data_IF_640876316935
#
_entry.id   IF_640876316935
#
_cell.length_a   1.000
_cell.length_b   1.000
_cell.length_c   1.000
_cell.angle_alpha   90.00
_cell.angle_beta   90.00
_cell.angle_gamma   90.00
#
_symmetry.space_group_name_H-M   'P 1'
#
loop_
_entity.id
_entity.type
_entity.pdbx_description
1 polymer ?
#
# COMPACT_ATOMS: atom_id res chain seq x y z
N UNK A 1 -3.90 -18.50 -7.38
CA UNK A 1 -2.49 -17.40 -7.29
C UNK A 1 -2.55 -16.11 -6.32
N UNK A 2 -0.93 -15.54 -6.22
CA UNK A 2 -0.78 -14.91 -4.82
C UNK A 2 -1.34 -13.85 -5.18
N UNK A 3 -1.80 -12.76 -4.30
CA UNK A 3 -2.45 -11.37 -4.30
C UNK A 3 -1.68 -10.65 -3.41
N UNK A 4 -1.66 -9.10 -3.85
CA UNK A 4 -1.23 -7.93 -3.51
C UNK A 4 -2.36 -6.94 -3.16
N UNK A 5 -1.86 -5.62 -2.82
CA UNK A 5 -2.75 -5.33 -2.66
C UNK A 5 -2.33 -3.51 -2.57
N UNK A 6 -2.83 -2.49 -2.83
CA UNK A 6 -2.59 -1.88 -2.92
C UNK A 6 -3.94 -0.52 -1.92
N UNK A 7 -3.87 0.33 -1.07
CA UNK A 7 -4.68 0.73 0.12
C UNK A 7 -4.78 2.54 -0.46
N UNK A 8 -5.49 3.01 -0.57
CA UNK A 8 -5.49 4.55 -0.59
C UNK A 8 -6.76 4.99 0.39
N UNK A 9 -5.74 5.96 0.85
CA UNK A 9 -6.71 6.82 1.99
C UNK A 9 -6.42 8.44 0.87
N UNK A 10 -7.62 8.69 0.39
CA UNK A 10 -7.53 9.82 -0.89
C UNK A 10 -7.65 10.89 -0.37
N UNK A 11 -8.21 11.48 0.69
CA UNK A 11 -8.33 12.81 1.84
C UNK A 11 -7.24 12.75 2.75
N UNK A 12 -6.58 14.02 2.77
CA UNK A 12 -5.97 14.34 4.03
C UNK A 12 -6.33 15.53 4.55
N UNK A 13 -6.89 15.67 6.14
CA UNK A 13 -7.70 16.75 6.73
C UNK A 13 -7.06 17.78 6.74
N UNK A 14 -5.78 17.54 6.71
CA UNK A 14 -4.26 18.92 6.72
C UNK A 14 -3.75 18.99 6.05
N UNK A 15 -3.71 18.68 4.81
CA UNK A 15 -3.05 19.10 3.03
C UNK A 15 -2.38 20.54 3.36
N UNK A 16 -1.59 20.84 3.99
CA UNK A 16 -0.79 22.37 3.28
C UNK A 16 -1.58 22.92 2.24
N UNK A 17 -2.33 23.88 3.13
CA UNK A 17 -2.75 25.03 2.48
C UNK A 17 -4.05 24.57 1.49
N UNK A 18 -5.00 23.78 2.10
CA UNK A 18 -6.37 24.00 1.53
C UNK A 18 -6.43 22.52 0.13
N UNK A 19 -4.81 21.94 -0.38
CA UNK A 19 -5.23 21.56 -1.63
C UNK A 19 -5.85 19.79 -1.22
N UNK A 20 -6.79 19.58 -1.44
CA UNK A 20 -7.29 18.05 -1.04
C UNK A 20 -6.64 16.61 -1.65
N UNK A 21 -5.43 17.20 -2.08
CA UNK A 21 -4.72 16.26 -3.34
C UNK A 21 -3.79 15.49 -2.67
N UNK A 22 -3.53 15.31 -1.43
CA UNK A 22 -2.30 14.62 -0.67
C UNK A 22 -2.91 13.58 0.13
N UNK A 23 -3.36 12.38 -0.29
CA UNK A 23 -3.50 11.30 -0.04
C UNK A 23 -2.60 10.46 0.24
N UNK A 24 -2.61 8.99 0.29
CA UNK A 24 -1.41 8.67 1.27
C UNK A 24 -1.63 7.04 0.89
N UNK A 25 -0.40 6.32 0.69
CA UNK A 25 -0.85 4.51 0.04
C UNK A 25 -0.38 3.67 0.91
N UNK A 26 -1.09 2.73 1.13
CA UNK A 26 -0.08 1.77 1.18
C UNK A 26 -0.10 0.42 1.11
N UNK A 27 0.64 -0.53 1.05
CA UNK A 27 0.94 -2.31 0.82
C UNK A 27 0.23 -3.14 1.66
N UNK A 28 -0.05 -4.54 0.75
CA UNK A 28 0.12 -5.72 1.50
C UNK A 28 0.36 -6.42 0.57
N UNK A 29 0.85 -7.92 0.63
CA UNK A 29 0.97 -9.13 0.04
C UNK A 29 1.23 -10.41 0.57
N UNK A 30 0.89 -11.62 -0.33
CA UNK A 30 0.32 -12.83 0.96
C UNK A 30 1.28 -13.61 0.63
N UNK A 31 1.57 -14.41 1.88
CA UNK A 31 2.53 -15.37 2.39
C UNK A 31 2.01 -16.52 1.57
N UNK A 32 2.74 -17.77 1.40
CA UNK A 32 2.19 -18.92 1.35
C UNK A 32 1.13 -19.69 1.50
N UNK A 33 1.14 -19.38 3.05
CA UNK A 33 0.29 -19.67 4.16
C UNK A 33 -1.26 -19.41 3.70
N UNK A 34 -1.44 -17.94 3.53
CA UNK A 34 -2.41 -17.42 3.35
C UNK A 34 -2.48 -16.69 4.33
N UNK A 35 -1.55 -16.47 5.09
CA UNK A 35 -1.47 -15.04 6.00
C UNK A 35 -1.08 -13.99 5.10
N UNK A 36 -0.91 -12.78 5.46
CA UNK A 36 -0.80 -11.02 4.70
C UNK A 36 0.25 -10.29 5.48
N UNK A 37 1.35 -9.80 4.47
CA UNK A 37 2.28 -8.36 5.23
C UNK A 37 1.47 -6.96 4.27
N UNK A 38 0.95 -6.72 5.81
CA UNK A 38 0.19 -5.57 5.33
C UNK A 38 1.35 -4.06 6.58
N UNK A 39 1.35 -2.95 5.42
CA UNK A 39 2.23 -1.99 5.87
C UNK A 39 1.86 -0.72 5.10
N UNK A 40 2.93 0.45 5.59
CA UNK A 40 2.54 1.72 5.12
C UNK A 40 4.08 2.81 5.86
N UNK A 41 4.40 3.66 5.04
CA UNK A 41 5.11 4.80 5.05
C UNK A 41 4.40 6.31 5.11
N UNK A 42 4.37 6.29 6.94
CA UNK A 42 3.77 7.49 6.90
C UNK A 42 4.18 8.95 6.80
N UNK A 43 3.75 9.83 6.21
CA UNK A 43 4.52 11.36 6.08
C UNK A 43 4.19 12.28 7.81
N UNK A 44 5.21 12.94 7.71
CA UNK A 44 5.17 14.03 8.40
C UNK A 44 3.66 14.29 8.94
N UNK A 45 3.44 14.09 10.78
CA UNK A 45 1.75 14.34 10.78
C UNK A 45 0.49 13.20 11.08
N UNK A 46 1.24 12.37 10.25
CA UNK A 46 0.61 11.15 9.94
C UNK A 46 1.29 10.17 11.74
N UNK A 47 0.32 9.37 12.66
CA UNK A 47 0.57 9.04 13.73
C UNK A 47 1.40 7.29 13.12
N UNK A 48 2.63 7.68 12.89
CA UNK A 48 3.38 6.19 12.72
C UNK A 48 5.05 6.69 14.05
N UNK A 49 5.30 5.39 14.07
CA UNK A 49 6.77 5.28 15.07
C UNK A 49 7.34 6.15 14.22
N UNK A 50 8.60 5.87 14.77
CA UNK A 50 10.24 6.67 14.26
C UNK A 50 10.24 6.21 12.39
N UNK A 51 10.26 7.69 11.86
CA UNK A 51 10.07 7.63 10.42
C UNK A 51 9.15 7.45 10.24
N UNK A 52 7.71 7.36 10.59
CA UNK A 52 6.51 7.02 9.85
C UNK A 52 6.13 5.79 9.14
N UNK A 53 6.85 4.56 9.42
CA UNK A 53 6.90 3.07 9.27
C UNK A 53 6.16 2.20 10.09
N UNK A 54 5.77 1.44 9.73
CA UNK A 54 4.46 0.42 10.03
C UNK A 54 4.56 -0.90 8.87
N UNK A 55 5.10 -1.74 9.49
CA UNK A 55 4.30 -3.16 9.04
C UNK A 55 3.86 -4.65 9.79
N UNK A 56 3.47 -5.35 9.64
CA UNK A 56 2.38 -6.36 10.53
C UNK A 56 1.73 -7.43 9.90
N UNK A 57 2.12 -8.78 10.43
CA UNK A 57 1.76 -9.69 9.56
C UNK A 57 0.02 -9.74 10.29
N UNK A 58 -0.79 -10.26 9.42
CA UNK A 58 -1.86 -10.87 9.68
C UNK A 58 -2.94 -12.12 9.25
N UNK A 59 -3.33 -12.79 9.60
CA UNK A 59 -4.03 -14.33 8.89
C UNK A 59 -4.47 -14.07 7.35
N UNK A 60 -5.19 -13.22 7.43
CA UNK A 60 -5.87 -13.24 5.37
C UNK A 60 -6.12 -12.47 5.64
N UNK A 61 -6.44 -11.88 4.17
CA UNK A 61 -6.85 -10.93 3.64
C UNK A 61 -7.97 -10.36 4.53
N UNK A 62 -8.68 -10.82 4.85
CA UNK A 62 -10.35 -10.08 5.78
C UNK A 62 -9.98 -9.33 7.02
N UNK A 63 -8.71 -10.06 7.25
CA UNK A 63 -8.13 -9.09 8.59
C UNK A 63 -7.35 -8.05 8.36
N UNK A 64 -6.49 -8.52 7.05
CA UNK A 64 -5.82 -7.00 6.29
C UNK A 64 -6.98 -5.94 5.79
N UNK A 65 -7.98 -5.76 5.44
CA UNK A 65 -9.07 -5.16 5.25
C UNK A 65 -9.34 -4.31 6.43
N UNK A 66 -9.58 -5.27 7.60
CA UNK A 66 -10.05 -4.80 9.04
C UNK A 66 -9.17 -4.01 9.52
N UNK A 67 -7.84 -4.31 9.49
CA UNK A 67 -6.86 -3.63 10.25
C UNK A 67 -6.79 -2.73 9.60
N UNK A 68 -6.77 -2.08 7.79
CA UNK A 68 -7.18 -0.69 7.51
C UNK A 68 -8.31 0.14 7.26
N UNK A 69 -9.38 -0.38 7.56
CA UNK A 69 -10.61 0.22 8.24
C UNK A 69 -10.64 0.46 9.49
N UNK A 70 -10.08 0.06 10.39
CA UNK A 70 -10.21 0.32 12.06
C UNK A 70 -9.18 1.14 12.13
N UNK A 71 -7.77 1.53 11.52
CA UNK A 71 -6.80 2.83 11.28
C UNK A 71 -6.98 3.76 11.10
N UNK A 72 -8.13 3.69 9.77
CA UNK A 72 -9.17 5.08 9.45
C UNK A 72 -10.31 5.63 10.38
N UNK A 73 -10.37 4.52 11.42
CA UNK A 73 -11.78 5.03 12.72
C UNK A 73 -10.69 5.61 14.21
N UNK A 74 -9.40 5.37 13.75
CA UNK A 74 -9.07 5.44 15.37
C UNK A 74 -8.08 6.39 15.35
N UNK A 75 -7.31 6.51 14.39
CA UNK A 75 -5.69 6.86 14.41
C UNK A 75 -6.13 8.04 12.93
N UNK A 76 -7.19 8.67 12.79
CA UNK A 76 -7.73 9.27 11.48
C UNK A 76 -6.41 9.40 10.17
N UNK A 77 -6.16 8.14 9.81
CA UNK A 77 -5.87 8.36 8.69
C UNK A 77 -6.68 7.22 7.88
N UNK A 78 -7.61 7.64 7.41
CA UNK A 78 -8.45 7.42 6.62
C UNK A 78 -8.61 6.34 5.33
N UNK A 79 -8.61 5.58 5.33
CA UNK A 79 -8.17 4.23 4.18
C UNK A 79 -9.44 3.91 3.64
N UNK A 80 -9.81 4.52 2.77
CA UNK A 80 -11.31 4.07 2.20
C UNK A 80 -11.54 3.32 1.04
N UNK A 81 -10.63 2.57 0.51
CA UNK A 81 -10.30 1.95 -0.94
C UNK A 81 -9.39 1.25 -1.17
N UNK A 82 -9.60 0.29 -1.86
CA UNK A 82 -7.98 -0.88 -2.08
C UNK A 82 -8.34 -1.36 -3.69
N UNK A 83 -7.15 -1.80 -4.19
CA UNK A 83 -7.14 -2.37 -5.37
C UNK A 83 -6.43 -4.11 -5.03
N UNK A 84 -7.21 -4.88 -5.38
CA UNK A 84 -6.45 -6.09 -4.95
C UNK A 84 -5.88 -6.72 -6.35
N UNK A 85 -4.23 -7.13 -6.61
CA UNK A 85 -3.52 -7.35 -7.60
C UNK A 85 -3.44 -8.67 -7.54
N UNK A 86 -3.83 -9.04 -9.04
CA UNK A 86 -3.22 -10.60 -9.34
C UNK A 86 -1.92 -10.15 -9.68
N UNK A 87 -1.12 -11.77 -9.44
CA UNK A 87 0.25 -11.61 -9.50
C UNK A 87 -0.46 -12.52 -11.31
N UNK A 88 0.84 -11.56 -12.66
CA UNK A 88 0.04 -11.94 -13.93
C UNK A 88 0.94 -13.60 -13.81
N UNK A 89 0.26 -14.32 -14.92
CA UNK A 89 0.96 -15.47 -15.48
C UNK A 89 2.41 -16.00 -16.05
N UNK A 90 3.02 -16.96 -15.71
CA UNK A 90 4.02 -16.98 -15.63
C UNK A 90 5.27 -16.25 -14.64
N UNK A 91 4.39 -15.10 -13.46
CA UNK A 91 5.07 -14.95 -12.36
C UNK A 91 5.49 -15.86 -11.38
N UNK A 92 6.74 -16.14 -10.42
CA UNK A 92 6.61 -16.48 -9.27
C UNK A 92 6.62 -15.69 -8.29
N UNK A 93 5.72 -15.39 -7.49
CA UNK A 93 5.79 -14.48 -6.30
C UNK A 93 6.92 -14.50 -5.34
N UNK A 94 7.31 -13.72 -4.83
CA UNK A 94 8.49 -13.81 -3.98
C UNK A 94 8.83 -12.93 -2.96
N UNK A 95 7.72 -13.61 -1.80
CA UNK A 95 7.54 -12.88 -0.81
C UNK A 95 8.54 -12.78 0.15
N UNK A 96 9.58 -13.37 0.15
CA UNK A 96 11.15 -12.98 0.78
C UNK A 96 11.93 -11.51 0.30
N UNK A 97 12.05 -11.45 -1.05
CA UNK A 97 12.34 -10.77 -1.52
C UNK A 97 11.44 -9.62 -1.00
N UNK A 98 9.98 -9.02 -1.17
CA UNK A 98 9.11 -8.60 -0.62
C UNK A 98 9.57 -8.16 1.02
N UNK A 99 9.51 -9.31 1.65
CA UNK A 99 9.92 -9.22 3.50
C UNK A 99 11.27 -8.35 3.24
N UNK A 100 12.35 -8.70 2.53
CA UNK A 100 13.40 -7.49 2.54
C UNK A 100 13.42 -6.41 1.86
N UNK A 101 12.73 -6.06 1.31
CA UNK A 101 11.95 -4.65 1.02
C UNK A 101 11.68 -3.77 1.94
N UNK A 102 10.50 -4.63 2.53
CA UNK A 102 10.26 -3.91 3.64
C UNK A 102 10.77 -3.69 4.74
N UNK A 103 11.68 -4.81 5.17
CA UNK A 103 12.82 -4.48 6.45
C UNK A 103 13.87 -3.35 5.80
N UNK A 104 14.28 -3.18 4.45
CA UNK A 104 14.85 -2.00 4.03
C UNK A 104 14.21 -0.43 4.46
N UNK A 105 12.82 -0.79 3.66
CA UNK A 105 12.08 0.45 4.03
C UNK A 105 12.23 0.98 5.19
N UNK A 106 11.95 0.01 6.84
CA UNK A 106 12.15 0.96 8.01
C UNK A 106 13.22 1.48 8.19
N UNK A 107 14.48 1.50 7.50
CA UNK A 107 15.44 1.86 7.80
C UNK A 107 15.58 3.62 6.92
N UNK A 108 14.25 3.80 6.38
CA UNK A 108 14.49 5.11 4.98
C UNK A 108 14.06 5.96 6.02
N UNK A 109 14.45 7.13 5.56
CA UNK A 109 13.72 8.60 6.12
C UNK A 109 12.45 8.72 4.28
N UNK A 110 11.38 9.54 5.37
CA UNK A 110 10.51 9.90 4.45
C UNK A 110 10.67 11.26 3.50
N UNK A 111 10.99 11.03 2.08
CA UNK A 111 11.21 12.02 1.22
C UNK A 111 10.02 12.53 0.65
N UNK A 112 9.05 13.42 0.09
CA UNK A 112 8.57 13.72 -0.40
C UNK A 112 8.74 13.48 -2.22
N UNK A 113 10.10 13.76 -2.32
CA UNK A 113 10.71 13.31 -3.60
C UNK A 113 10.87 11.89 -3.86
N UNK A 114 10.66 11.13 -4.27
CA UNK A 114 10.86 9.78 -4.60
C UNK A 114 11.05 8.48 -3.40
N UNK A 115 11.03 9.02 -2.16
CA UNK A 115 10.70 8.17 -0.73
C UNK A 115 9.82 8.32 -0.31
N UNK A 116 8.51 8.56 -0.53
CA UNK A 116 7.35 8.57 -0.17
C UNK A 116 6.39 7.37 -0.23
N UNK A 117 5.10 7.32 0.99
CA UNK A 117 4.49 6.15 0.70
C UNK A 117 4.10 5.46 -0.47
N UNK A 118 4.25 6.47 -1.84
CA UNK A 118 4.03 5.74 -3.36
C UNK A 118 5.07 4.76 -3.47
N UNK A 119 6.34 5.45 -3.05
CA UNK A 119 7.48 5.07 -3.81
C UNK A 119 7.88 3.42 -2.85
N UNK A 120 7.42 3.43 -1.79
CA UNK A 120 8.01 2.69 -0.81
C UNK A 120 6.76 1.45 -1.02
N UNK A 121 5.62 1.54 -1.22
CA UNK A 121 4.55 0.98 -1.59
C UNK A 121 4.72 -0.19 -3.08
N UNK A 122 5.11 0.79 -3.93
CA UNK A 122 5.95 0.36 -5.47
C UNK A 122 6.87 -0.46 -4.93
N UNK A 123 8.17 -0.21 -4.32
CA UNK A 123 9.11 -1.04 -3.70
C UNK A 123 8.70 -2.41 -3.30
N UNK A 124 8.09 -2.63 -2.64
CA UNK A 124 7.83 -3.86 -2.10
C UNK A 124 7.11 -4.70 -2.81
N UNK A 125 5.80 -3.90 -3.54
CA UNK A 125 5.00 -4.65 -4.90
C UNK A 125 6.18 -5.20 -6.17
N UNK A 126 6.96 -4.27 -6.50
CA UNK A 126 7.78 -4.81 -7.54
C UNK A 126 8.93 -5.71 -6.63
N UNK A 127 9.29 -5.47 -5.30
CA UNK A 127 9.71 -7.13 -4.73
C UNK A 127 9.21 -8.20 -5.11
N UNK A 128 8.05 -8.20 -4.43
CA UNK A 128 6.96 -9.39 -4.73
C UNK A 128 6.59 -10.09 -6.10
N UNK A 129 6.45 -8.97 -7.26
CA UNK A 129 6.25 -10.02 -8.81
C UNK A 129 6.93 -9.35 -9.73
N UNK A 130 7.54 -8.49 -9.34
CA UNK A 130 8.83 -7.87 -10.51
C UNK A 130 7.75 -6.84 -11.32
N UNK A 131 7.00 -6.42 -10.92
CA UNK A 131 5.51 -5.38 -11.23
C UNK A 131 4.89 -6.02 -12.25
N UNK A 132 4.88 -7.07 -12.50
CA UNK A 132 3.48 -7.49 -13.59
C UNK A 132 2.11 -8.42 -12.50
N UNK A 133 1.19 -7.32 -12.52
CA UNK A 133 0.19 -7.58 -11.92
C UNK A 133 -0.88 -7.81 -13.19
N UNK A 134 -1.94 -8.44 -12.87
CA UNK A 134 -3.44 -8.05 -13.77
C UNK A 134 -3.19 -8.04 -15.36
N UNK A 135 -2.16 -8.83 -15.43
CA UNK A 135 -1.29 -8.93 -16.99
C UNK A 135 -1.17 -7.35 -17.50
N UNK A 136 -0.78 -6.87 -16.71
CA UNK A 136 0.16 -5.46 -16.79
C UNK A 136 0.74 -5.18 -16.06
N UNK A 137 1.94 -4.33 -16.07
CA UNK A 137 3.17 -3.50 -15.34
C UNK A 137 2.48 -2.40 -14.32
N UNK A 138 2.96 -2.39 -13.10
CA UNK A 138 2.75 -1.60 -12.34
C UNK A 138 3.39 -0.34 -12.48
N UNK A 139 2.78 0.72 -12.67
CA UNK A 139 3.29 2.06 -13.04
C UNK A 139 4.45 2.51 -12.03
N UNK A 140 5.63 3.04 -12.56
CA UNK A 140 6.36 4.09 -11.89
C UNK A 140 5.37 5.08 -11.08
N UNK A 141 5.70 5.46 -9.44
CA UNK A 141 4.91 6.61 -9.13
C UNK A 141 5.88 7.55 -9.29
N UNK A 142 6.96 7.71 -10.16
CA UNK A 142 8.11 8.59 -10.65
C UNK A 142 7.22 9.81 -11.22
N UNK A 143 6.60 8.84 -12.22
CA UNK A 143 6.14 9.87 -13.41
C UNK A 143 4.02 10.48 -12.58
N UNK A 144 3.88 9.79 -11.64
CA UNK A 144 2.63 10.52 -10.90
C UNK A 144 3.02 10.54 -9.12
N UNK A 145 3.66 11.59 -8.65
CA UNK A 145 3.51 11.96 -7.28
C UNK A 145 2.43 12.51 -6.30
N UNK A 146 1.12 12.16 -7.49
CA UNK A 146 0.17 12.46 -6.41
C UNK A 146 -0.69 11.21 -5.99
N UNK A 147 -0.29 10.49 -4.76
CA UNK A 147 -0.98 9.16 -4.54
C UNK A 147 -2.69 8.65 -5.30
N UNK A 148 -3.22 9.79 -5.25
CA UNK A 148 -5.09 9.30 -5.89
C UNK A 148 -4.36 9.12 -7.46
N UNK A 149 -3.43 9.78 -8.22
CA UNK A 149 -3.23 9.89 -9.39
C UNK A 149 -2.94 8.62 -9.97
N UNK A 150 -1.46 8.04 -9.07
CA UNK A 150 -0.75 6.95 -8.87
C UNK A 150 -1.59 5.56 -8.65
N UNK A 151 -2.46 5.80 -7.28
CA UNK A 151 -3.48 4.64 -7.43
C UNK A 151 -4.37 4.46 -8.53
N UNK A 152 -4.95 5.99 -9.03
CA UNK A 152 -5.61 5.44 -10.69
C UNK A 152 -4.86 5.07 -12.08
N UNK A 153 -3.47 4.96 -12.07
CA UNK A 153 -3.20 4.45 -13.00
C UNK A 153 -2.44 2.80 -13.05
N UNK A 154 -2.87 2.29 -11.75
CA UNK A 154 -2.61 1.17 -11.60
C UNK A 154 -3.95 0.43 -12.36
N UNK A 155 -3.44 -0.89 -12.91
CA UNK A 155 -4.64 -1.34 -13.96
C UNK A 155 -5.09 -2.84 -13.46
N UNK A 156 -6.39 -2.50 -12.88
CA UNK A 156 -6.58 -3.37 -12.28
C UNK A 156 -8.77 -3.81 -12.80
N UNK A 157 -8.62 -4.78 -13.07
CA UNK A 157 -10.72 -5.05 -13.70
C UNK A 157 -11.64 -4.28 -12.64
N UNK A 158 -10.83 -4.53 -11.30
CA UNK A 158 -11.84 -3.81 -10.33
C UNK A 158 -11.30 -3.05 -8.96
N UNK A 159 -12.28 -2.37 -8.23
CA UNK A 159 -11.16 -1.10 -7.06
C UNK A 159 -12.26 -1.28 -5.70
N UNK A 160 -12.05 -0.90 -4.73
CA UNK A 160 -13.31 -1.25 -3.85
C UNK A 160 -13.06 -0.47 -2.73
N UNK A 161 -13.80 -0.19 -1.96
CA UNK A 161 -14.47 0.57 -0.82
C UNK A 161 -14.00 -0.89 0.55
N UNK A 162 -13.44 -0.50 1.12
CA UNK A 162 -12.88 -0.65 2.41
C UNK A 162 -13.94 -1.16 3.80
N UNK A 163 -14.47 -2.45 4.11
CA UNK A 163 -15.60 -2.72 4.66
C UNK A 163 -15.72 -1.75 6.17
N UNK A 164 -17.19 -1.40 6.30
CA UNK A 164 -17.49 -0.37 7.15
C UNK A 164 -17.35 -0.76 8.60
N UNK A 165 -16.57 -0.22 9.62
CA UNK A 165 -16.29 -0.45 11.06
C UNK A 165 -17.85 -1.00 11.47
N UNK A 166 -18.97 -0.56 11.68
CA UNK A 166 -19.88 -0.71 12.08
C UNK A 166 -20.30 -2.55 11.65
N UNK A 167 -19.67 -2.92 10.54
CA UNK A 167 -19.63 -4.60 10.17
C UNK A 167 -18.39 -4.90 10.94
N UNK A 168 -17.48 -4.33 11.19
CA UNK A 168 -16.21 -4.94 11.91
C UNK A 168 -16.69 -5.82 13.03
N UNK A 169 -17.44 -4.85 14.20
CA UNK A 169 -17.26 -5.39 15.78
C UNK A 169 -18.62 -6.04 15.78
N UNK A 170 -19.27 -6.90 15.07
CA UNK A 170 -20.24 -8.27 14.88
C UNK A 170 -20.00 -9.64 14.66
N UNK A 171 -18.65 -9.51 14.21
CA UNK A 171 -17.61 -10.71 13.76
C UNK A 171 -16.88 -10.64 14.67
N UNK A 172 -16.62 -11.86 15.43
CA UNK A 172 -15.33 -11.80 16.26
C UNK A 172 -14.28 -11.41 16.02
N UNK A 173 -13.31 -11.27 17.03
CA UNK A 173 -12.22 -9.76 16.89
C UNK A 173 -11.06 -10.93 15.78
N UNK A 174 -10.75 -9.62 15.40
CA UNK A 174 -9.94 -9.68 13.81
C UNK A 174 -9.14 -10.69 14.46
N UNK A 175 -8.28 -11.58 14.10
CA UNK A 175 -6.75 -12.58 14.84
C UNK A 175 -5.80 -11.50 15.10
N UNK A 176 -4.83 -11.77 16.04
CA UNK A 176 -3.98 -10.61 16.41
C UNK A 176 -3.19 -10.24 15.40
N UNK A 177 -3.17 -9.03 14.58
CA UNK A 177 -1.60 -8.53 14.02
C UNK A 177 -0.97 -8.83 15.07
N UNK A 178 0.46 -9.02 14.41
CA UNK A 178 1.84 -9.31 14.58
C UNK A 178 2.74 -8.81 14.13
N UNK A 179 3.75 -7.67 14.76
CA UNK A 179 4.61 -7.02 14.37
C UNK A 179 5.74 -8.30 13.74
N UNK A 180 6.19 -7.77 12.21
CA UNK A 180 7.13 -8.88 11.12
C UNK A 180 8.25 -8.77 11.83
N UNK A 181 8.79 -9.88 11.93
CA UNK A 181 10.08 -10.22 12.05
C UNK A 181 11.37 -9.63 10.97
N UNK A 182 11.26 -8.22 11.07
CA UNK A 182 12.38 -7.69 9.96
C UNK A 182 13.61 -7.56 10.08
N UNK A 183 14.27 -8.46 9.12
CA UNK A 183 15.86 -8.26 9.22
C UNK A 183 16.08 -6.89 9.62
N UNK A 184 17.18 -6.78 10.44
CA UNK A 184 18.07 -5.78 10.94
C UNK A 184 19.16 -4.86 9.88
N UNK A 185 19.66 -5.76 8.89
CA UNK A 185 20.64 -5.32 8.04
C UNK A 185 20.12 -5.88 6.56
N UNK A 186 19.46 -4.95 5.99
CA UNK A 186 18.44 -5.18 4.73
C UNK A 186 19.40 -4.97 3.65
N UNK A 187 19.42 -5.44 2.92
CA UNK A 187 20.14 -5.15 1.58
C UNK A 187 19.25 -4.05 1.06
N UNK A 188 20.37 -2.66 0.40
CA UNK A 188 19.18 -1.99 -0.17
C UNK A 188 18.48 -2.53 -2.09
N UNK A 189 17.43 -2.44 -2.12
CA UNK A 189 17.30 -3.01 -3.29
C UNK A 189 17.62 -2.40 -4.55
N UNK A 190 17.94 -3.80 -5.52
CA UNK A 190 18.84 -3.30 -6.76
C UNK A 190 18.59 -1.77 -7.89
N UNK A 191 17.48 -2.32 -7.91
CA UNK A 191 16.57 -0.48 -8.42
C UNK A 191 16.98 0.70 -7.32
N UNK A 192 17.17 0.75 -6.09
CA UNK A 192 17.51 1.99 -5.71
C UNK A 192 19.00 2.42 -5.97
N UNK A 193 19.64 0.73 -6.05
CA UNK A 193 20.89 1.27 -5.88
C UNK A 193 21.83 2.63 -7.15
N UNK A 194 22.28 3.26 -6.94
CA UNK A 194 22.63 4.67 -7.56
C UNK A 194 21.54 5.66 -7.95
N UNK A 195 20.20 5.42 -7.64
CA UNK A 195 19.73 6.15 -8.26
C UNK A 195 19.45 7.20 -7.78
N UNK A 196 19.56 8.40 -8.45
CA UNK A 196 19.29 10.08 -7.91
C UNK A 196 18.01 10.18 -7.87
N UNK A 197 17.25 10.27 -6.94
CA UNK A 197 15.24 10.33 -6.53
C UNK A 197 15.67 11.82 -6.71
N UNK A 198 14.34 12.05 -8.55
CA UNK A 198 14.42 13.31 -8.60
C UNK A 198 14.24 14.59 -7.20
N UNK A 199 15.33 15.48 -7.89
CA UNK A 199 15.39 17.06 -7.11
C UNK A 199 13.66 17.71 -7.52
N UNK A 200 13.48 18.06 -6.31
CA UNK A 200 12.01 18.89 -6.43
C UNK A 200 12.45 20.37 -7.16
N UNK A 201 13.35 20.77 -7.62
CA UNK A 201 13.59 21.26 -8.94
C UNK A 201 13.34 21.00 -9.66
N UNK A 202 13.87 19.83 -10.77
CA UNK A 202 12.49 19.55 -11.77
C UNK A 202 11.13 20.26 -11.98
N UNK A 203 10.83 21.13 -12.26
CA UNK A 203 9.56 21.19 -12.52
C UNK A 203 9.06 20.11 -14.01
N UNK A 204 8.54 19.25 -13.22
CA UNK A 204 7.64 18.26 -14.44
C UNK A 204 6.03 18.97 -14.70
N UNK A 205 5.92 18.31 -16.47
CA UNK A 205 4.40 18.62 -16.60
C UNK A 205 3.27 17.99 -16.01
N UNK A 206 2.52 18.97 -15.14
CA UNK A 206 1.85 18.51 -14.61
C UNK A 206 0.26 18.62 -14.53
N UNK A 207 -0.79 17.36 -14.54
CA UNK A 207 -2.06 17.08 -15.18
C UNK A 207 -2.20 16.49 -13.73
N UNK A 208 -3.25 17.70 -12.60
CA UNK A 208 -3.81 16.87 -11.65
C UNK A 208 -4.90 16.20 -12.64
N UNK A 209 -4.93 14.71 -12.05
CA UNK A 209 -6.07 13.90 -12.41
C UNK A 209 -6.64 13.37 -11.15
N UNK A 210 -8.38 14.22 -11.57
CA UNK A 210 -9.22 13.85 -10.18
C UNK A 210 -9.20 12.15 -10.28
N UNK A 211 -9.39 12.26 -8.57
CA UNK A 211 -9.81 10.71 -8.02
C UNK A 211 -10.91 10.55 -8.49
N UNK A 212 -10.69 8.83 -9.40
CA UNK A 212 -12.52 8.85 -9.61
C UNK A 212 -12.50 7.68 -8.95
N UNK A 213 -13.61 7.78 -7.90
CA UNK A 213 -14.24 7.41 -6.93
C UNK A 213 -14.92 5.96 -7.52
N UNK A 214 -15.14 4.67 -6.75
CA UNK A 214 -15.50 3.65 -6.78
C UNK A 214 -16.91 3.49 -7.12
N UNK A 215 -17.56 3.43 -7.96
CA UNK A 215 -18.96 2.81 -8.59
C UNK A 215 -19.58 1.68 -7.87
N UNK A 216 -18.66 0.82 -6.90
CA UNK A 216 -19.46 -0.02 -6.38
C UNK A 216 -18.35 -0.70 -5.14
N UNK A 217 -19.16 -1.18 -4.14
CA UNK A 217 -18.75 -1.50 -3.05
C UNK A 217 -18.07 -3.60 -3.11
N UNK A 218 -17.33 -3.76 -2.89
CA UNK A 218 -17.05 -4.94 -2.74
C UNK A 218 -17.88 -6.16 -2.36
N UNK A 219 -18.31 -6.95 -3.09
CA UNK A 219 -18.78 -8.37 -2.64
C UNK A 219 -17.79 -8.66 -1.52
N UNK A 220 -18.14 -8.91 -0.37
CA UNK A 220 -17.33 -9.48 0.63
C UNK A 220 -17.79 -10.94 0.03
N UNK A 221 -16.84 -11.75 -0.40
CA UNK A 221 -16.43 -13.28 -0.86
C UNK A 221 -16.46 -13.77 0.91
N UNK A 222 -17.86 -14.55 0.60
CA UNK A 222 -18.00 -15.28 2.04
C UNK A 222 -16.86 -16.53 0.97
N UNK A 223 -15.92 -17.07 1.65
CA UNK A 223 -14.87 -17.86 1.74
C UNK A 223 -15.67 -18.64 2.79
N UNK A 224 -16.68 -19.53 2.11
CA UNK A 224 -16.77 -20.58 3.19
C UNK A 224 -15.84 -21.56 3.72
N UNK A 225 -15.87 -21.57 5.10
CA UNK A 225 -14.58 -22.22 5.94
C UNK A 225 -15.38 -23.70 5.75
N UNK A 226 -14.37 -24.56 4.84
CA UNK A 226 -14.74 -26.08 5.28
C UNK A 226 -13.35 -26.33 5.88
#
# INVERSE_FOLDING_TARGET
MAKAMVVLCPHRPDALAGQPLLGHAAWGFEYPDGSWCIGALEGPGWQGSYNGFWALRVPNLRAALMYFAETGSKRGNEYDVYKLLTVSDGITPDWKAADNVVAWAKHQPYNLTGGNCMNRTYDVLRAFANCAYNGSELPSPDWNWIPNGWFNAIQTPEYYKLPTVMHAHTRSPAPAATEMPLANNPATPAWRVGEVLPDASAKPDWKAVDFIAPTQAAPMQAETID
#
